data_IF_210211190251
#
_entry.id   IF_210211190251
#
_cell.length_a   1.000
_cell.length_b   1.000
_cell.length_c   1.000
_cell.angle_alpha   90.00
_cell.angle_beta   90.00
_cell.angle_gamma   90.00
#
_symmetry.space_group_name_H-M   'P 1'
#
loop_
_entity.id
_entity.type
_entity.pdbx_description
1 polymer ?
#
# COMPACT_ATOMS: atom_id res chain seq x y z
N UNK A 1 -40.92 36.04 39.53
CA UNK A 1 -39.62 36.65 39.97
C UNK A 1 -38.58 35.81 39.24
N UNK A 2 -37.58 35.79 38.26
CA UNK A 2 -37.12 35.52 37.25
C UNK A 2 -35.84 34.50 37.99
N UNK A 3 -36.18 33.35 38.54
CA UNK A 3 -35.06 32.43 39.46
C UNK A 3 -33.77 32.63 38.56
N UNK A 4 -32.87 33.65 39.24
CA UNK A 4 -30.95 33.80 38.47
C UNK A 4 -30.60 32.75 39.52
N UNK A 5 -30.48 31.69 38.14
CA UNK A 5 -29.20 30.30 38.47
C UNK A 5 -28.41 31.05 39.21
N UNK A 6 -27.62 30.26 40.23
CA UNK A 6 -26.28 30.92 40.86
C UNK A 6 -25.40 30.78 40.12
N UNK A 7 -24.35 31.98 39.55
CA UNK A 7 -23.14 31.78 38.97
C UNK A 7 -22.65 30.60 38.47
N UNK A 8 -22.53 29.59 39.60
CA UNK A 8 -21.48 28.46 39.24
C UNK A 8 -22.44 27.55 38.43
N UNK A 9 -23.87 27.31 38.50
CA UNK A 9 -25.00 26.43 37.71
C UNK A 9 -24.63 27.40 36.78
N UNK A 10 -24.47 28.25 35.92
CA UNK A 10 -24.62 28.89 34.76
C UNK A 10 -23.09 28.64 34.28
N UNK A 11 -21.84 28.48 34.96
CA UNK A 11 -20.51 27.96 34.33
C UNK A 11 -20.55 26.45 34.14
N UNK A 12 -21.51 26.30 35.06
CA UNK A 12 -21.40 24.72 34.22
C UNK A 12 -22.03 23.95 33.51
N UNK A 13 -22.61 24.69 33.06
CA UNK A 13 -23.92 25.01 31.91
C UNK A 13 -23.18 25.72 30.55
N UNK A 14 -22.52 26.39 30.33
CA UNK A 14 -21.54 26.83 29.73
C UNK A 14 -20.43 25.95 28.96
N UNK A 15 -19.75 25.47 30.85
CA UNK A 15 -18.58 24.11 30.05
C UNK A 15 -19.59 22.79 29.15
N UNK A 16 -20.22 22.66 30.18
CA UNK A 16 -21.24 21.59 28.99
C UNK A 16 -21.78 21.74 27.55
N UNK A 17 -21.99 23.19 27.38
CA UNK A 17 -22.61 23.39 26.10
C UNK A 17 -21.63 23.87 25.44
N UNK A 18 -20.16 23.77 25.54
CA UNK A 18 -19.00 23.91 25.03
C UNK A 18 -18.31 22.45 24.80
N UNK A 19 -18.37 21.78 25.51
CA UNK A 19 -18.05 20.33 25.06
C UNK A 19 -18.75 19.68 24.37
N UNK A 20 -20.47 19.64 24.32
CA UNK A 20 -21.07 19.48 23.23
C UNK A 20 -21.07 19.33 22.47
N UNK A 21 -20.57 20.96 22.05
CA UNK A 21 -20.44 21.98 20.54
C UNK A 21 -19.07 21.19 19.96
N UNK A 22 -17.79 21.21 20.87
CA UNK A 22 -16.83 20.30 20.37
C UNK A 22 -17.10 19.37 20.26
N UNK A 23 -17.77 18.21 20.86
CA UNK A 23 -18.20 17.07 20.79
C UNK A 23 -18.43 17.00 19.18
N UNK A 24 -19.89 17.55 19.18
CA UNK A 24 -20.55 17.98 17.98
C UNK A 24 -19.59 17.70 16.62
N UNK A 25 -18.90 18.94 16.81
CA UNK A 25 -17.69 19.53 16.12
C UNK A 25 -16.67 18.73 15.21
N UNK A 26 -16.55 17.94 16.53
CA UNK A 26 -15.26 17.00 16.17
C UNK A 26 -15.58 15.58 15.81
N UNK A 27 -17.09 14.90 16.01
CA UNK A 27 -17.76 13.69 15.17
C UNK A 27 -18.37 14.16 13.88
N UNK A 28 -18.65 15.39 13.91
CA UNK A 28 -18.82 15.93 12.32
C UNK A 28 -17.56 16.19 11.31
N UNK A 29 -16.41 16.38 11.97
CA UNK A 29 -14.99 16.46 11.25
C UNK A 29 -14.31 15.86 10.90
N UNK A 30 -13.95 14.75 12.02
CA UNK A 30 -12.93 13.91 12.20
C UNK A 30 -13.55 12.42 12.78
N UNK A 31 -13.92 11.76 11.11
CA UNK A 31 -14.39 10.40 11.01
C UNK A 31 -13.86 9.25 12.45
N UNK A 32 -12.18 9.54 12.67
CA UNK A 32 -11.63 9.04 13.62
C UNK A 32 -12.07 9.23 15.05
N UNK A 33 -12.34 10.22 15.06
CA UNK A 33 -13.42 10.89 16.70
C UNK A 33 -14.40 10.12 16.77
N UNK A 34 -15.53 10.48 15.86
CA UNK A 34 -16.75 9.71 15.66
C UNK A 34 -17.13 8.44 15.77
N UNK A 35 -15.73 7.29 15.36
CA UNK A 35 -15.87 5.85 15.67
C UNK A 35 -15.72 5.56 16.68
N UNK A 36 -14.57 6.05 17.19
CA UNK A 36 -13.50 6.62 19.16
C UNK A 36 -15.28 6.11 19.99
N UNK A 37 -15.96 7.78 19.40
CA UNK A 37 -16.79 7.93 20.47
C UNK A 37 -18.17 7.77 20.29
N UNK A 38 -18.71 6.98 19.37
CA UNK A 38 -19.67 6.21 19.08
C UNK A 38 -20.05 5.02 19.63
N UNK A 39 -21.81 5.18 20.25
CA UNK A 39 -22.49 4.35 21.44
C UNK A 39 -22.12 3.42 21.20
N UNK A 40 -22.15 2.84 19.78
CA UNK A 40 -21.65 1.29 19.36
C UNK A 40 -20.10 0.97 20.11
N UNK A 41 -19.54 2.06 19.97
CA UNK A 41 -17.96 0.97 20.22
C UNK A 41 -17.88 1.78 22.08
N UNK A 42 -18.96 2.30 22.60
CA UNK A 42 -19.05 2.62 23.68
C UNK A 42 -19.51 1.30 24.76
N UNK A 43 -20.77 0.87 23.98
CA UNK A 43 -21.48 -0.18 24.56
C UNK A 43 -20.93 -1.55 24.04
N UNK A 44 -20.01 -1.47 23.61
CA UNK A 44 -19.53 -3.01 22.69
C UNK A 44 -18.79 -3.59 23.69
N UNK A 45 -18.94 -5.12 24.42
CA UNK A 45 -18.19 -5.54 25.38
C UNK A 45 -16.85 -6.25 25.27
N UNK A 46 -16.27 -5.74 23.70
CA UNK A 46 -14.87 -6.37 23.06
C UNK A 46 -13.83 -4.86 22.84
N UNK A 47 -13.76 -4.18 24.45
CA UNK A 47 -13.04 -3.44 24.12
C UNK A 47 -11.65 -3.60 24.87
N UNK A 48 -11.86 -4.58 24.96
CA UNK A 48 -10.11 -5.49 25.46
C UNK A 48 -10.03 -6.74 24.90
N UNK A 49 -10.19 -6.84 23.63
CA UNK A 49 -9.49 -7.48 22.89
C UNK A 49 -9.40 -6.83 21.00
N UNK A 50 -7.90 -5.86 21.17
CA UNK A 50 -7.46 -5.57 19.72
C UNK A 50 -7.18 -6.85 19.10
N UNK A 51 -7.88 -6.78 18.28
CA UNK A 51 -7.77 -8.25 16.92
C UNK A 51 -6.35 -8.12 16.54
N UNK A 52 -5.90 -7.10 16.20
CA UNK A 52 -5.11 -6.29 15.22
C UNK A 52 -4.15 -6.70 15.61
N UNK A 53 -3.66 -7.46 16.87
CA UNK A 53 -1.96 -7.76 17.27
C UNK A 53 -1.63 -8.71 16.34
N UNK A 54 -0.44 -8.29 15.49
CA UNK A 54 0.20 -9.42 14.73
C UNK A 54 0.74 -11.09 15.98
N UNK A 55 -0.18 -12.06 15.81
CA UNK A 55 0.38 -13.32 16.97
C UNK A 55 2.36 -12.95 16.65
N UNK A 56 2.10 -13.30 18.42
CA UNK A 56 3.75 -13.24 19.07
C UNK A 56 4.25 -14.11 17.77
N UNK A 57 3.94 -15.67 17.29
CA UNK A 57 4.98 -16.58 17.09
C UNK A 57 5.12 -15.92 15.04
N UNK A 58 4.50 -14.91 15.00
CA UNK A 58 5.14 -14.07 13.84
C UNK A 58 6.46 -12.94 13.64
N UNK A 59 6.75 -12.63 15.04
CA UNK A 59 7.75 -12.22 15.93
C UNK A 59 9.15 -13.18 15.64
N UNK A 60 9.78 -13.05 14.74
CA UNK A 60 10.99 -13.81 14.61
C UNK A 60 12.08 -13.91 16.08
N UNK A 61 12.04 -14.62 16.61
CA UNK A 61 13.34 -14.30 17.49
C UNK A 61 14.93 -14.42 16.48
N UNK A 62 15.15 -13.18 16.10
CA UNK A 62 16.29 -13.40 15.33
C UNK A 62 17.37 -13.74 15.95
N UNK A 63 17.54 -15.18 16.31
CA UNK A 63 18.95 -15.58 16.43
C UNK A 63 20.52 -14.77 15.91
N UNK A 64 20.89 -14.20 16.59
CA UNK A 64 22.12 -13.17 16.01
C UNK A 64 23.02 -14.12 15.75
N UNK A 65 23.81 -13.20 14.46
CA UNK A 65 24.70 -14.43 13.95
C UNK A 65 26.04 -14.77 14.50
N UNK A 66 26.33 -14.21 15.24
CA UNK A 66 26.81 -14.90 16.47
C UNK A 66 27.08 -15.97 17.35
N UNK A 67 25.31 -16.42 17.10
CA UNK A 67 24.78 -17.26 17.94
C UNK A 67 24.95 -18.74 17.05
N UNK A 68 25.20 -18.60 15.83
CA UNK A 68 25.17 -19.84 15.35
C UNK A 68 26.14 -20.43 15.42
N UNK A 69 27.91 -20.15 16.40
CA UNK A 69 29.16 -20.58 16.36
C UNK A 69 28.75 -20.88 17.64
N UNK A 70 28.32 -20.70 18.89
CA UNK A 70 27.69 -21.57 20.26
C UNK A 70 27.54 -23.11 20.67
N UNK A 71 28.34 -23.76 21.15
CA UNK A 71 28.94 -25.84 21.07
C UNK A 71 27.32 -26.17 21.33
N UNK A 72 26.21 -25.32 21.50
CA UNK A 72 24.59 -25.58 22.35
C UNK A 72 23.68 -25.47 21.49
N UNK A 73 24.24 -24.40 20.06
CA UNK A 73 23.64 -24.08 19.03
C UNK A 73 23.25 -25.45 18.70
N UNK A 74 21.98 -26.26 18.49
CA UNK A 74 21.03 -27.57 17.79
C UNK A 74 21.17 -27.31 16.69
N UNK A 75 21.97 -27.32 15.44
CA UNK A 75 22.04 -26.96 13.95
C UNK A 75 20.81 -27.72 13.51
N UNK A 76 19.65 -26.92 12.82
CA UNK A 76 18.61 -28.19 12.63
C UNK A 76 19.03 -27.96 11.13
N UNK A 77 19.09 -29.60 10.45
CA UNK A 77 20.20 -29.65 9.02
C UNK A 77 18.94 -28.79 8.00
N UNK A 78 17.86 -28.32 7.96
CA UNK A 78 17.28 -27.48 7.03
C UNK A 78 17.73 -25.88 7.07
N UNK A 79 18.02 -25.21 8.00
CA UNK A 79 18.92 -24.19 7.82
C UNK A 79 19.90 -23.99 6.21
N UNK A 80 19.13 -23.05 5.31
CA UNK A 80 19.55 -22.12 4.46
C UNK A 80 20.87 -21.52 4.54
N UNK A 81 22.08 -21.83 4.10
CA UNK A 81 23.31 -21.28 4.96
C UNK A 81 23.13 -19.82 4.34
N UNK A 82 22.22 -18.99 3.67
CA UNK A 82 22.50 -17.97 2.92
C UNK A 82 22.57 -16.69 4.35
N UNK A 83 22.49 -16.99 5.39
CA UNK A 83 22.98 -15.97 6.58
C UNK A 83 21.57 -15.72 6.85
N UNK A 84 20.36 -16.22 6.86
CA UNK A 84 19.08 -15.48 6.79
C UNK A 84 18.25 -16.08 7.71
N UNK A 85 17.81 -15.91 9.12
CA UNK A 85 17.29 -16.70 9.92
C UNK A 85 15.70 -17.70 9.76
N UNK A 86 15.67 -17.44 8.52
CA UNK A 86 14.07 -18.53 8.18
C UNK A 86 14.18 -19.92 8.61
N UNK A 87 13.29 -20.38 9.16
CA UNK A 87 12.60 -21.53 9.12
C UNK A 87 11.95 -21.82 7.79
N UNK A 88 11.03 -21.04 7.11
CA UNK A 88 9.88 -20.96 6.61
C UNK A 88 9.99 -19.55 5.54
N UNK A 89 9.81 -19.61 4.56
CA UNK A 89 9.41 -17.93 3.65
C UNK A 89 8.76 -18.26 2.67
N UNK A 90 7.96 -17.61 2.56
CA UNK A 90 6.94 -17.27 1.48
C UNK A 90 7.78 -17.16 -0.50
N UNK A 91 6.06 -17.66 -0.71
CA UNK A 91 6.79 -17.11 -1.92
C UNK A 91 6.37 -15.33 -3.03
N UNK A 92 7.14 -14.96 -2.33
CA UNK A 92 7.54 -13.34 -2.78
C UNK A 92 8.55 -12.68 -2.96
N UNK A 93 8.17 -11.79 -3.63
CA UNK A 93 9.84 -10.52 -3.71
C UNK A 93 9.28 -9.34 -3.43
N UNK A 94 10.30 -8.10 -3.32
CA UNK A 94 10.08 -6.47 -2.98
C UNK A 94 10.12 -6.10 -4.97
N UNK A 95 9.34 -5.08 -5.19
CA UNK A 95 9.00 -4.86 -6.66
C UNK A 95 9.36 -3.27 -6.69
N UNK A 96 10.18 -2.75 -7.44
CA UNK A 96 10.19 -1.68 -7.96
C UNK A 96 9.95 -1.05 -9.28
N UNK A 97 8.66 -0.59 -9.90
CA UNK A 97 8.88 0.25 -11.19
C UNK A 97 9.83 1.66 -10.96
N UNK A 98 10.99 1.49 -11.74
CA UNK A 98 12.26 3.08 -11.63
C UNK A 98 12.60 2.88 -12.93
N UNK A 99 12.88 3.96 -13.17
CA UNK A 99 13.82 4.53 -14.48
C UNK A 99 15.44 4.94 -13.67
N UNK A 100 16.53 5.13 -15.13
CA UNK A 100 17.74 4.87 -14.46
C UNK A 100 17.24 6.39 -13.68
N UNK A 101 16.50 7.45 -14.44
CA UNK A 101 16.99 8.88 -13.49
C UNK A 101 16.22 8.71 -12.21
N UNK A 102 15.89 7.66 -11.46
CA UNK A 102 15.33 7.75 -10.69
C UNK A 102 16.18 7.27 -9.09
N UNK A 103 17.73 6.78 -9.92
CA UNK A 103 18.55 6.09 -9.10
C UNK A 103 18.88 6.34 -7.72
N UNK A 104 19.08 7.59 -7.33
CA UNK A 104 19.26 8.53 -6.23
C UNK A 104 18.45 8.28 -5.19
N UNK A 105 16.47 8.33 -5.45
CA UNK A 105 15.42 7.77 -5.02
C UNK A 105 15.27 6.31 -4.76
N UNK A 106 15.60 5.25 -5.38
CA UNK A 106 15.29 3.99 -5.25
C UNK A 106 16.77 3.45 -4.63
N UNK A 107 17.86 4.30 -4.57
CA UNK A 107 18.94 3.80 -3.28
C UNK A 107 18.19 4.19 -2.21
N UNK A 108 17.62 5.13 -1.59
CA UNK A 108 17.66 5.55 -0.41
C UNK A 108 16.40 5.04 -0.11
N UNK A 109 15.22 4.09 -0.73
CA UNK A 109 14.58 3.52 -0.54
C UNK A 109 14.54 1.85 -0.18
N UNK A 110 15.47 1.47 -1.12
CA UNK A 110 16.05 0.22 -1.01
C UNK A 110 16.48 0.03 0.49
N UNK A 111 17.30 1.42 0.73
CA UNK A 111 18.47 1.42 2.05
C UNK A 111 17.34 1.31 3.23
N UNK A 112 16.00 2.44 3.13
CA UNK A 112 15.42 1.87 4.15
C UNK A 112 14.32 0.66 4.15
N UNK A 113 14.13 0.10 3.24
CA UNK A 113 13.73 -1.39 3.37
C UNK A 113 14.61 -2.62 3.51
N UNK A 114 15.66 -1.86 3.30
CA UNK A 114 16.80 -3.32 4.53
C UNK A 114 16.60 -3.05 5.76
N UNK A 115 17.08 -1.77 5.86
CA UNK A 115 17.54 -1.37 7.57
C UNK A 115 15.86 -1.97 8.48
N UNK A 116 14.89 -1.40 7.47
CA UNK A 116 13.76 -1.73 8.82
C UNK A 116 13.17 -2.98 8.72
N UNK A 117 13.29 -4.00 7.71
CA UNK A 117 12.45 -4.90 7.21
C UNK A 117 13.75 -5.95 6.18
N UNK A 118 14.33 -5.88 5.41
CA UNK A 118 14.43 -6.63 4.64
C UNK A 118 15.96 -7.39 4.71
N UNK A 119 16.57 -6.88 5.56
CA UNK A 119 18.24 -7.29 5.96
C UNK A 119 17.88 -8.54 7.16
N UNK A 120 16.58 -8.73 7.59
CA UNK A 120 15.96 -9.73 8.99
C UNK A 120 15.79 -10.90 7.74
N UNK A 121 15.10 -10.47 6.53
CA UNK A 121 14.25 -11.86 5.46
C UNK A 121 14.88 -11.86 4.98
N UNK A 122 15.35 -11.35 4.02
CA UNK A 122 15.98 -11.74 2.56
C UNK A 122 15.27 -11.68 1.60
N UNK A 123 14.02 -10.99 1.16
CA UNK A 123 13.37 -10.87 0.42
C UNK A 123 13.50 -10.78 -1.22
N UNK A 124 13.87 -11.55 -2.12
CA UNK A 124 14.62 -11.06 -3.52
C UNK A 124 13.89 -9.43 -4.29
N UNK A 125 14.63 -8.96 -4.99
CA UNK A 125 14.44 -7.49 -5.69
C UNK A 125 13.53 -7.78 -7.30
N UNK A 126 13.01 -7.40 -7.74
CA UNK A 126 12.83 -6.99 -8.66
C UNK A 126 12.52 -6.01 -9.45
N UNK A 127 13.06 -4.94 -9.94
CA UNK A 127 13.75 -3.97 -10.56
C UNK A 127 12.79 -3.62 -12.17
N UNK A 128 11.95 -3.05 -12.96
CA UNK A 128 11.54 -3.27 -14.26
C UNK A 128 11.42 -1.58 -14.38
N UNK A 129 11.50 -1.30 -15.58
CA UNK A 129 11.87 -0.12 -16.23
C UNK A 129 11.34 -0.12 -18.17
N UNK A 130 10.64 0.20 -18.39
CA UNK A 130 10.24 0.47 -19.60
C UNK A 130 11.63 1.10 -20.85
N UNK A 131 12.72 1.18 -20.01
CA UNK A 131 14.15 0.81 -20.97
C UNK A 131 15.14 0.18 -20.42
N UNK A 132 16.43 -0.49 -21.12
CA UNK A 132 16.97 -1.28 -20.54
C UNK A 132 17.99 -0.06 -18.78
N UNK A 133 18.13 -1.13 -17.80
CA UNK A 133 19.03 -0.78 -16.57
C UNK A 133 20.41 -0.02 -17.08
N UNK A 134 20.90 1.26 -16.70
CA UNK A 134 22.14 1.01 -16.76
C UNK A 134 23.44 0.58 -15.96
N UNK A 135 24.01 -0.03 -15.99
CA UNK A 135 25.05 -0.55 -15.20
C UNK A 135 25.70 0.30 -13.89
N UNK A 136 25.51 1.44 -13.83
CA UNK A 136 25.28 2.29 -13.02
C UNK A 136 24.45 1.96 -12.06
N UNK A 137 23.22 2.05 -12.16
CA UNK A 137 22.14 1.56 -11.78
C UNK A 137 21.91 0.20 -11.36
N UNK A 138 22.09 -0.95 -11.68
CA UNK A 138 22.47 -2.06 -11.00
C UNK A 138 23.71 -2.51 -10.21
N UNK A 139 24.65 -1.55 -10.50
CA UNK A 139 25.90 -1.96 -9.64
C UNK A 139 25.56 -0.96 -8.11
N UNK A 140 24.79 -0.19 -8.44
CA UNK A 140 24.74 0.79 -7.13
C UNK A 140 23.24 0.31 -6.03
N UNK A 141 22.52 -0.41 -7.20
CA UNK A 141 21.07 -1.17 -6.49
C UNK A 141 21.68 -2.47 -6.06
N UNK A 142 22.46 -3.57 -6.64
CA UNK A 142 22.99 -4.36 -6.21
C UNK A 142 23.94 -4.77 -4.80
N UNK A 143 24.76 -3.38 -4.07
CA UNK A 143 25.61 -3.11 -3.21
C UNK A 143 24.73 -2.88 -1.80
N UNK A 144 23.73 -2.90 -2.23
CA UNK A 144 22.73 -2.08 -0.91
C UNK A 144 22.00 -3.53 0.00
N UNK A 145 22.11 -4.58 -0.89
CA UNK A 145 21.20 -5.67 0.06
C UNK A 145 21.89 -7.07 -0.76
N UNK A 146 22.03 -7.73 0.61
CA UNK A 146 22.42 -9.38 0.03
C UNK A 146 21.59 -10.15 -0.37
N UNK A 147 20.20 -9.78 -0.51
CA UNK A 147 19.32 -10.92 -1.04
C UNK A 147 19.40 -10.33 -2.98
N UNK A 148 19.15 -11.41 -3.61
CA UNK A 148 18.53 -11.32 -5.20
C UNK A 148 18.45 -10.31 -5.47
N UNK A 149 18.88 -10.07 -6.51
CA UNK A 149 18.22 -8.96 -7.62
C UNK A 149 17.88 -9.15 -8.93
N UNK A 150 17.29 -9.36 -9.61
CA UNK A 150 16.46 -8.98 -10.51
C UNK A 150 16.43 -7.61 -11.45
N UNK A 151 16.82 -7.59 -12.55
CA UNK A 151 16.27 -6.54 -13.45
C UNK A 151 16.04 -6.76 -15.08
N UNK A 152 14.54 -6.25 -14.96
CA UNK A 152 13.67 -6.44 -15.89
C UNK A 152 13.63 -5.27 -17.06
N UNK A 153 13.29 -5.84 -17.91
CA UNK A 153 12.92 -4.29 -18.82
C UNK A 153 11.55 -4.73 -19.05
N UNK A 154 10.06 -4.02 -18.95
CA UNK A 154 9.11 -4.34 -19.72
C UNK A 154 8.88 -4.50 -21.14
N UNK A 155 7.97 -5.52 -21.56
CA UNK A 155 7.70 -5.98 -22.55
C UNK A 155 6.75 -4.90 -23.70
N UNK A 156 6.83 -4.09 -24.67
CA UNK A 156 6.61 -2.90 -25.13
C UNK A 156 4.88 -3.03 -25.69
N UNK A 157 4.34 -4.13 -25.61
CA UNK A 157 2.87 -4.81 -25.20
C UNK A 157 2.54 -4.56 -24.11
N UNK A 158 3.00 -4.19 -23.10
CA UNK A 158 2.62 -4.29 -21.61
C UNK A 158 2.84 -2.81 -21.47
N UNK A 159 3.67 -2.21 -22.22
CA UNK A 159 4.41 -0.66 -21.48
C UNK A 159 2.97 0.43 -22.19
N UNK A 160 2.97 0.11 -24.21
CA UNK A 160 2.99 1.28 -24.71
C UNK A 160 1.64 1.17 -25.00
N UNK A 161 0.28 2.43 -25.85
CA UNK A 161 -0.60 1.89 -25.87
C UNK A 161 -1.19 0.94 -26.65
N UNK A 162 -2.62 -0.10 -26.96
CA UNK A 162 -2.60 -0.91 -28.07
C UNK A 162 -3.21 -0.20 -29.20
N UNK A 163 -3.43 -0.35 -30.27
CA UNK A 163 -3.25 0.10 -31.57
C UNK A 163 -5.02 0.26 -31.76
N UNK A 164 -6.04 -0.06 -30.76
CA UNK A 164 -7.08 0.25 -30.92
C UNK A 164 -7.38 1.91 -30.40
N UNK A 165 -6.30 2.21 -29.89
CA UNK A 165 -6.05 3.64 -29.18
C UNK A 165 -5.64 4.32 -29.87
N UNK A 166 -6.91 5.55 -30.62
CA UNK A 166 -6.44 6.45 -31.08
C UNK A 166 -5.85 7.65 -30.62
N UNK A 167 -4.36 7.65 -30.98
CA UNK A 167 -3.03 8.35 -30.52
C UNK A 167 -3.33 9.99 -30.53
N UNK A 168 -4.68 10.74 -31.09
CA UNK A 168 -4.46 12.16 -31.66
C UNK A 168 -6.03 12.39 -30.55
N UNK A 169 -6.68 11.57 -30.76
CA UNK A 169 -7.76 11.40 -29.73
C UNK A 169 -6.95 11.74 -28.08
N UNK A 170 -6.21 10.80 -27.78
CA UNK A 170 -5.53 10.38 -27.01
C UNK A 170 -4.56 12.18 -25.68
N UNK A 171 -3.98 12.23 -27.10
CA UNK A 171 -3.24 13.35 -26.73
C UNK A 171 -3.47 15.02 -26.71
N UNK A 172 -5.05 14.97 -27.08
CA UNK A 172 -6.00 15.99 -26.78
C UNK A 172 -7.00 15.81 -25.64
N UNK A 173 -7.10 14.71 -25.35
CA UNK A 173 -7.33 14.61 -23.53
C UNK A 173 -6.25 14.83 -23.15
N UNK A 174 -4.90 14.41 -22.88
CA UNK A 174 -3.85 14.68 -22.27
C UNK A 174 -3.44 16.14 -22.58
N UNK A 175 -3.55 16.62 -23.56
CA UNK A 175 -3.58 18.60 -23.11
C UNK A 175 -4.66 19.16 -22.77
N UNK A 176 -6.07 18.42 -22.74
CA UNK A 176 -7.01 19.17 -21.69
C UNK A 176 -6.53 18.97 -20.60
N UNK A 177 -6.07 17.81 -19.71
CA UNK A 177 -5.54 17.79 -18.75
C UNK A 177 -4.72 18.36 -18.28
N UNK A 178 -3.92 19.34 -18.91
CA UNK A 178 -2.48 19.54 -18.61
C UNK A 178 -2.77 21.04 -18.73
N UNK A 179 -3.88 22.07 -19.67
CA UNK A 179 -4.25 23.10 -19.52
C UNK A 179 -4.88 23.17 -18.18
N UNK A 180 -5.60 22.18 -17.86
CA UNK A 180 -6.56 22.18 -16.67
C UNK A 180 -5.88 22.22 -15.59
N UNK A 181 -4.57 22.30 -15.54
CA UNK A 181 -3.11 21.97 -14.60
C UNK A 181 -3.15 20.56 -13.45
N UNK A 182 -3.91 19.53 -14.21
CA UNK A 182 -4.10 18.19 -13.59
C UNK A 182 -2.43 17.41 -13.43
N UNK A 183 -1.96 17.65 -12.61
CA UNK A 183 -0.43 16.60 -12.41
C UNK A 183 -0.28 15.76 -13.14
N UNK A 184 0.69 15.88 -13.71
CA UNK A 184 1.29 14.62 -14.76
C UNK A 184 -0.21 14.83 -16.37
N UNK A 185 -1.00 15.54 -15.97
CA UNK A 185 -1.64 15.50 -17.08
C UNK A 185 -1.34 15.33 -18.68
N UNK A 186 -0.92 16.27 -19.11
CA UNK A 186 0.06 15.87 -20.24
C UNK A 186 0.83 14.72 -20.53
N UNK A 187 1.37 14.22 -19.33
CA UNK A 187 2.35 12.74 -19.56
C UNK A 187 2.04 11.77 -19.56
N UNK A 188 2.96 11.30 -21.43
CA UNK A 188 1.97 9.91 -21.89
C UNK A 188 2.58 8.97 -21.44
N UNK A 189 3.87 8.83 -20.72
CA UNK A 189 4.81 7.83 -20.22
C UNK A 189 4.08 7.69 -18.51
N UNK A 190 3.30 8.59 -18.31
CA UNK A 190 2.68 8.37 -17.02
C UNK A 190 1.05 7.79 -16.74
N UNK A 191 0.30 7.72 -18.46
CA UNK A 191 -0.96 6.60 -18.60
C UNK A 191 -0.01 5.25 -18.93
N UNK A 192 1.08 5.14 -19.40
CA UNK A 192 1.26 3.84 -19.75
C UNK A 192 1.87 3.57 -18.40
N UNK A 193 2.39 4.10 -17.26
CA UNK A 193 2.87 3.76 -15.91
C UNK A 193 1.58 3.01 -15.17
N UNK A 194 0.19 3.99 -15.15
CA UNK A 194 -0.53 3.46 -14.78
C UNK A 194 -1.25 2.39 -15.55
N UNK A 195 -1.38 2.16 -16.83
CA UNK A 195 -1.38 1.34 -17.31
C UNK A 195 -1.08 -0.15 -16.84
N UNK A 196 0.68 -0.22 -16.73
CA UNK A 196 1.28 -1.19 -16.33
C UNK A 196 0.89 -1.63 -14.79
N UNK A 197 0.43 -0.74 -14.21
CA UNK A 197 0.54 -0.98 -12.74
C UNK A 197 -0.85 -1.51 -12.60
N UNK A 198 -1.67 -0.93 -13.56
CA UNK A 198 -3.46 -1.71 -13.33
C UNK A 198 -3.13 -2.96 -13.70
N UNK A 199 -2.76 -3.69 -14.44
CA UNK A 199 -3.08 -4.61 -15.30
C UNK A 199 -1.78 -5.74 -16.31
N UNK A 200 -0.55 -5.12 -15.59
CA UNK A 200 0.43 -5.98 -16.55
C UNK A 200 1.65 -6.38 -15.56
N UNK A 201 1.53 -5.48 -14.69
CA UNK A 201 3.10 -5.92 -13.93
C UNK A 201 3.24 -7.35 -13.59
N UNK A 202 2.13 -8.06 -13.07
CA UNK A 202 1.95 -9.34 -12.70
C UNK A 202 2.13 -10.54 -13.50
N UNK A 203 1.98 -9.82 -15.07
CA UNK A 203 2.64 -11.04 -15.83
C UNK A 203 3.82 -11.20 -16.42
N UNK A 204 4.80 -9.90 -16.19
CA UNK A 204 6.44 -10.02 -16.31
C UNK A 204 6.62 -11.14 -16.32
N UNK A 205 7.77 -11.70 -17.27
CA UNK A 205 8.32 -12.91 -16.49
C UNK A 205 8.84 -13.33 -15.28
N UNK A 206 9.54 -12.00 -14.65
CA UNK A 206 10.28 -12.28 -13.64
C UNK A 206 8.98 -12.22 -12.26
N UNK A 207 8.19 -11.74 -12.60
CA UNK A 207 7.02 -11.72 -11.57
C UNK A 207 5.87 -12.87 -11.11
N UNK A 208 6.15 -13.70 -12.53
CA UNK A 208 4.94 -14.94 -13.11
C UNK A 208 5.33 -16.09 -11.79
N UNK A 209 6.82 -16.11 -10.86
CA UNK A 209 7.00 -17.29 -10.13
C UNK A 209 6.71 -16.81 -9.06
N UNK A 210 6.44 -15.28 -8.32
CA UNK A 210 5.98 -15.01 -7.39
C UNK A 210 4.52 -15.16 -6.92
N UNK A 211 3.82 -15.14 -5.84
CA UNK A 211 2.85 -15.12 -4.98
C UNK A 211 2.05 -13.61 -4.61
N UNK A 212 3.08 -13.07 -4.17
CA UNK A 212 2.88 -11.87 -3.48
C UNK A 212 4.28 -11.18 -4.03
N UNK A 213 3.98 -9.54 -3.87
CA UNK A 213 4.79 -8.50 -4.25
C UNK A 213 4.62 -7.25 -2.82
N UNK A 214 5.49 -7.09 -2.65
CA UNK A 214 5.28 -5.21 -2.18
C UNK A 214 5.96 -4.31 -3.10
N UNK A 215 5.03 -3.85 -3.40
CA UNK A 215 5.43 -2.47 -4.23
C UNK A 215 6.02 -1.29 -3.59
N UNK A 216 7.71 -1.46 -4.26
CA UNK A 216 8.19 -0.04 -3.01
C UNK A 216 8.13 0.81 -4.57
N UNK A 217 8.17 1.75 -4.08
CA UNK A 217 8.60 3.45 -5.42
C UNK A 217 10.12 4.33 -4.51
N UNK A 218 10.52 4.81 -5.90
CA UNK A 218 11.58 5.85 -5.80
C UNK A 218 11.27 6.59 -4.72
N UNK A 219 12.18 7.17 -3.53
CA UNK A 219 11.95 8.79 -2.47
C UNK A 219 10.65 8.31 -1.69
N UNK A 220 10.65 7.18 -1.42
CA UNK A 220 9.83 6.37 0.09
C UNK A 220 10.51 6.50 1.34
N UNK A 221 9.77 6.45 2.61
CA UNK A 221 10.23 6.81 3.92
C UNK A 221 9.53 5.41 4.67
N UNK A 222 10.73 4.95 5.62
CA UNK A 222 9.83 3.65 6.56
C UNK A 222 10.01 3.94 7.75
N UNK A 223 9.79 4.35 8.29
CA UNK A 223 10.19 5.13 9.68
C UNK A 223 10.08 3.92 10.86
N UNK A 224 9.30 2.97 10.82
CA UNK A 224 8.84 1.75 11.74
C UNK A 224 10.06 0.69 11.70
N UNK A 225 10.56 -0.41 12.69
CA UNK A 225 11.09 -1.66 11.93
C UNK A 225 9.59 -2.54 11.84
N UNK A 226 10.47 -3.42 11.31
CA UNK A 226 9.47 -4.64 11.15
C UNK A 226 9.91 -5.44 11.01
N UNK A 227 9.09 -6.31 12.57
CA UNK A 227 10.03 -7.30 12.90
C UNK A 227 9.14 -8.95 12.95
N UNK A 228 8.28 -8.78 12.41
CA UNK A 228 8.01 -9.87 11.33
C UNK A 228 7.87 -9.85 10.10
N UNK A 229 7.68 -11.26 9.92
CA UNK A 229 7.32 -11.42 8.04
C UNK A 229 5.61 -11.44 7.79
N UNK A 230 6.00 -10.28 6.89
CA UNK A 230 4.40 -10.13 6.41
C UNK A 230 3.54 -10.67 5.02
N UNK A 231 4.64 -10.87 4.37
CA UNK A 231 4.26 -12.15 3.55
C UNK A 231 3.47 -13.52 4.24
N UNK A 232 4.79 -14.22 5.24
CA UNK A 232 3.77 -15.46 5.87
C UNK A 232 2.35 -14.80 6.67
N UNK A 233 2.44 -13.85 7.57
CA UNK A 233 1.29 -13.48 7.70
C UNK A 233 0.28 -13.30 6.83
N UNK A 234 0.44 -12.79 5.60
CA UNK A 234 -0.52 -12.53 4.59
C UNK A 234 -0.94 -14.38 4.11
N UNK A 235 -0.21 -15.03 4.06
CA UNK A 235 -0.47 -16.44 3.66
C UNK A 235 -0.97 -17.09 4.18
N UNK A 236 -1.01 -17.22 5.85
CA UNK A 236 -1.25 -17.98 6.65
C UNK A 236 -2.61 -17.46 6.86
N UNK A 237 -2.76 -15.98 6.58
CA UNK A 237 -4.19 -15.54 7.27
C UNK A 237 -5.27 -15.10 6.41
N UNK A 238 -5.05 -16.12 5.12
CA UNK A 238 -5.65 -15.83 3.27
C UNK A 238 -5.99 -14.57 3.47
N UNK A 239 -4.56 -13.35 3.59
CA UNK A 239 -5.32 -11.71 3.26
C UNK A 239 -4.38 -11.97 1.55
N UNK A 240 -5.14 -10.95 1.17
CA UNK A 240 -4.79 -11.17 -0.47
C UNK A 240 -4.39 -9.42 -0.61
N UNK A 241 -4.28 -8.42 0.16
CA UNK A 241 -4.03 -7.03 -0.11
C UNK A 241 -3.60 -6.03 1.25
N UNK A 242 -2.75 -5.30 1.21
CA UNK A 242 -2.36 -4.64 2.51
C UNK A 242 -1.54 -2.89 2.09
N UNK A 243 -1.92 -1.82 2.60
CA UNK A 243 -2.17 -0.82 2.47
C UNK A 243 -2.00 -0.59 3.99
N UNK A 244 -1.12 1.35 3.70
CA UNK A 244 -0.90 2.17 5.00
C UNK A 244 -1.11 3.41 4.74
N UNK A 245 -1.84 3.68 3.28
CA UNK A 245 -2.35 5.39 3.75
C UNK A 245 -3.54 5.21 2.37
N UNK A 246 -4.57 5.67 3.02
CA UNK A 246 -5.77 6.00 1.83
C UNK A 246 -6.15 7.25 1.58
N UNK A 247 -6.54 7.72 0.17
CA UNK A 247 -6.70 9.01 -0.01
C UNK A 247 -8.01 9.70 -0.94
N UNK A 248 -8.25 10.73 -1.22
CA UNK A 248 -9.36 10.59 -2.51
C UNK A 248 -8.80 11.03 -3.62
N UNK A 249 -8.91 10.59 -4.28
CA UNK A 249 -8.69 10.81 -6.41
C UNK A 249 -8.89 12.38 -6.46
N UNK A 250 -8.60 12.58 -7.44
CA UNK A 250 -8.41 13.91 -8.45
C UNK A 250 -9.65 13.67 -9.30
N UNK A 251 -11.04 13.53 -9.11
CA UNK A 251 -11.99 13.39 -10.02
C UNK A 251 -11.84 13.44 -11.46
N UNK A 252 -11.23 14.52 -11.89
CA UNK A 252 -11.08 15.10 -13.34
C UNK A 252 -10.22 13.90 -13.71
N UNK A 253 -9.06 12.66 -13.37
CA UNK A 253 -9.02 12.03 -13.80
C UNK A 253 -9.84 10.57 -14.18
N UNK A 254 -10.59 10.26 -13.50
CA UNK A 254 -11.54 9.01 -13.55
C UNK A 254 -12.94 9.70 -14.06
N UNK A 255 -13.36 10.61 -14.77
CA UNK A 255 -14.74 11.18 -15.46
C UNK A 255 -15.57 9.87 -15.57
N UNK A 256 -14.90 8.83 -16.24
CA UNK A 256 -15.95 7.71 -16.91
C UNK A 256 -15.46 6.82 -16.23
N UNK A 257 -14.81 6.47 -15.08
CA UNK A 257 -14.17 5.25 -14.79
C UNK A 257 -15.39 4.05 -13.92
N UNK A 258 -15.97 4.93 -13.21
CA UNK A 258 -17.37 4.48 -11.81
C UNK A 258 -18.40 3.87 -13.08
N UNK A 259 -18.55 5.00 -14.00
CA UNK A 259 -19.44 4.39 -15.22
C UNK A 259 -19.20 3.00 -15.55
N UNK A 260 -17.90 2.89 -16.17
CA UNK A 260 -17.55 1.86 -16.79
C UNK A 260 -17.48 0.41 -16.01
N UNK A 261 -17.23 0.45 -14.73
CA UNK A 261 -16.88 -0.29 -13.48
C UNK A 261 -18.56 -0.85 -13.43
N UNK A 262 -19.45 -0.19 -13.13
CA UNK A 262 -20.97 -0.01 -13.39
C UNK A 262 -21.56 -1.42 -14.59
N UNK A 263 -21.19 -0.52 -15.74
CA UNK A 263 -21.34 -1.13 -16.88
C UNK A 263 -20.72 -2.55 -17.04
N UNK A 264 -19.56 -2.91 -16.50
CA UNK A 264 -18.71 -4.18 -16.40
C UNK A 264 -19.42 -5.15 -15.53
N UNK A 265 -19.68 -4.39 -14.11
CA UNK A 265 -20.81 -4.89 -13.05
C UNK A 265 -21.97 -6.10 -13.59
N UNK A 266 -22.75 -4.59 -14.11
CA UNK A 266 -23.79 -5.44 -14.47
C UNK A 266 -23.90 -6.73 -15.84
N UNK A 267 -23.20 -6.37 -16.32
CA UNK A 267 -22.72 -7.50 -17.38
C UNK A 267 -22.29 -9.09 -17.09
N UNK A 268 -21.85 -8.67 -15.73
CA UNK A 268 -20.64 -9.63 -15.17
C UNK A 268 -21.11 -9.90 -13.91
N UNK A 269 -22.17 -9.98 -13.37
CA UNK A 269 -22.62 -9.67 -11.83
C UNK A 269 -22.12 -11.11 -11.24
N UNK A 270 -21.61 -12.31 -11.84
CA UNK A 270 -20.94 -13.11 -11.31
C UNK A 270 -19.49 -13.31 -10.35
N UNK A 271 -18.79 -11.78 -10.76
CA UNK A 271 -17.38 -11.39 -10.40
C UNK A 271 -17.39 -10.55 -8.95
N UNK A 272 -18.83 -10.32 -8.72
CA UNK A 272 -19.02 -8.96 -7.44
C UNK A 272 -18.99 -10.59 -6.24
N UNK A 273 -17.99 -10.16 -5.26
CA UNK A 273 -17.61 -11.33 -3.95
C UNK A 273 -18.74 -10.54 -2.85
N UNK A 274 -19.49 -12.09 -2.74
CA UNK A 274 -20.40 -11.67 -1.61
C UNK A 274 -20.46 -10.51 -0.34
N UNK A 275 -18.73 -10.59 -0.04
CA UNK A 275 -18.21 -10.14 0.92
C UNK A 275 -17.29 -8.85 0.38
N UNK A 276 -17.67 -7.66 0.25
CA UNK A 276 -16.56 -6.77 -1.01
C UNK A 276 -16.77 -5.63 0.03
N UNK A 277 -15.85 -4.96 -0.57
CA UNK A 277 -15.59 -3.56 -0.33
C UNK A 277 -15.98 -2.25 -0.64
N UNK A 278 -17.85 -2.25 -1.10
CA UNK A 278 -18.42 -1.34 -2.20
C UNK A 278 -18.82 -0.41 -1.05
N UNK A 279 -19.19 -0.45 0.74
CA UNK A 279 -19.63 0.89 0.93
C UNK A 279 -18.03 1.43 1.47
N UNK A 280 -17.05 1.25 1.03
CA UNK A 280 -15.70 1.96 1.50
C UNK A 280 -15.74 2.89 0.10
N UNK A 281 -15.75 2.45 -1.11
CA UNK A 281 -15.70 3.20 -2.62
C UNK A 281 -16.61 3.72 -3.08
N UNK A 282 -17.95 3.96 -2.25
CA UNK A 282 -19.68 4.15 -2.58
C UNK A 282 -20.29 4.72 -0.95
N UNK A 283 -20.72 5.59 -1.45
CA UNK A 283 -21.50 6.23 -0.01
C UNK A 283 -22.97 5.31 -0.42
N UNK A 284 -23.36 5.51 -1.60
CA UNK A 284 -24.81 5.25 -2.12
C UNK A 284 -24.93 4.04 -3.04
N UNK A 285 -24.03 3.23 -3.35
CA UNK A 285 -23.71 2.34 -4.39
C UNK A 285 -23.82 2.71 -5.49
N UNK A 286 -24.22 4.10 -5.95
CA UNK A 286 -24.37 4.74 -7.17
C UNK A 286 -22.69 5.58 -7.97
N UNK A 287 -22.47 6.21 -6.77
CA UNK A 287 -21.54 7.31 -6.87
C UNK A 287 -20.17 6.77 -6.58
N UNK A 288 -18.94 6.82 -7.33
CA UNK A 288 -17.62 6.63 -6.42
C UNK A 288 -17.78 7.41 -5.50
N UNK A 289 -16.82 7.54 -4.49
CA UNK A 289 -16.67 8.45 -3.32
C UNK A 289 -15.03 8.85 -3.41
N UNK A 290 -14.51 7.96 -4.40
CA UNK A 290 -13.52 8.60 -4.60
C UNK A 290 -11.95 8.01 -3.68
N UNK A 291 -12.31 7.29 -2.74
CA UNK A 291 -11.53 6.67 -2.00
C UNK A 291 -10.58 5.27 -2.73
N UNK A 292 -9.42 5.31 -2.68
CA UNK A 292 -8.86 4.25 -2.95
C UNK A 292 -7.43 3.75 -1.77
#
# INVERSE_FOLDING_TARGET
MPLTARPVVRYVALVFVIIIALHSILTFTHAGYSRATSLSSLLSPAASASPDKVPAEYFQDVVPDYAVGLPNANPDPNTNHNGHLLVRKANATLLMLARNSDLEGAVKSVREVEDRFNRKFGYPWVFLNEEEFSEGFKKRISVLTTAPVSFGRVPAEHWYPPSWIDEQKAAAGRKKLQDEGVIYGGSESYRNMCRFNSGFFFRHPLLTQYRYYWRVEPDVHFHCEVDFDPFLFMGDHGKVYGFTITMYEFEKTIPTLWAAVRAFVAAHPAYVARENAAAFVSDDGEGYNLCH
#
